data_IF_327179172883
#
_entry.id   IF_327179172883
#
_cell.length_a   1.000
_cell.length_b   1.000
_cell.length_c   1.000
_cell.angle_alpha   90.00
_cell.angle_beta   90.00
_cell.angle_gamma   90.00
#
_symmetry.space_group_name_H-M   'P 1'
#
loop_
_entity.id
_entity.type
_entity.pdbx_description
1 polymer ?
#
# COMPACT_ATOMS: atom_id res chain seq x y z
N UNK A 1 29.26 72.60 31.90
CA UNK A 1 29.38 71.41 30.95
C UNK A 1 28.46 70.82 31.09
N UNK A 2 27.67 69.99 29.97
CA UNK A 2 26.87 69.14 30.89
C UNK A 2 27.31 67.47 30.59
N UNK A 3 27.05 66.27 31.45
CA UNK A 3 27.50 65.22 31.17
C UNK A 3 26.59 64.36 30.05
N UNK A 4 27.25 63.22 29.37
CA UNK A 4 26.58 62.82 28.09
C UNK A 4 25.83 61.70 28.88
N UNK A 5 24.32 61.42 28.04
CA UNK A 5 23.82 60.46 28.47
C UNK A 5 24.02 58.58 28.37
N UNK A 6 23.50 58.43 29.29
CA UNK A 6 23.93 56.90 29.61
C UNK A 6 23.09 55.81 28.26
N UNK A 7 24.04 54.72 28.30
CA UNK A 7 24.01 54.25 26.83
C UNK A 7 23.07 52.78 27.02
N UNK A 8 22.32 52.95 28.33
CA UNK A 8 21.98 51.36 28.78
C UNK A 8 20.12 51.19 27.53
N UNK A 9 19.57 52.18 27.32
CA UNK A 9 18.37 51.75 26.12
C UNK A 9 18.72 50.96 24.94
N UNK A 10 20.19 51.12 24.15
CA UNK A 10 20.17 50.38 23.05
C UNK A 10 20.79 48.87 23.02
N UNK A 11 20.97 48.39 24.14
CA UNK A 11 21.36 47.03 24.46
C UNK A 11 20.12 46.25 24.46
N UNK A 12 18.74 46.69 25.22
CA UNK A 12 17.84 46.28 25.45
C UNK A 12 16.80 45.80 23.82
N UNK A 13 17.05 46.97 23.31
CA UNK A 13 16.14 46.73 21.73
C UNK A 13 16.84 46.10 21.15
N UNK A 14 18.22 46.04 21.22
CA UNK A 14 18.94 44.78 20.04
C UNK A 14 19.01 43.77 20.65
N UNK A 15 18.51 43.55 22.04
CA UNK A 15 18.36 41.89 22.75
C UNK A 15 16.77 41.24 21.86
N UNK A 16 15.77 42.69 22.16
CA UNK A 16 14.87 42.34 21.50
C UNK A 16 14.27 42.32 19.83
N UNK A 17 15.26 42.55 19.49
CA UNK A 17 15.16 43.20 17.93
C UNK A 17 15.81 41.34 17.38
N UNK A 18 16.95 41.38 17.93
CA UNK A 18 17.39 39.50 17.34
C UNK A 18 16.69 38.85 18.25
N UNK A 19 16.12 38.35 19.46
CA UNK A 19 14.76 37.67 19.45
C UNK A 19 13.66 37.06 18.93
N UNK A 20 13.39 38.36 18.23
CA UNK A 20 12.03 38.53 17.37
C UNK A 20 12.68 38.06 15.68
N UNK A 21 13.81 38.31 15.68
CA UNK A 21 14.28 37.97 14.16
C UNK A 21 14.72 36.69 13.94
N UNK A 22 14.93 36.15 15.17
CA UNK A 22 15.31 34.32 15.51
C UNK A 22 14.05 33.63 15.57
N UNK A 23 12.94 34.45 16.26
CA UNK A 23 11.50 33.40 15.83
C UNK A 23 11.00 33.30 15.14
N UNK A 24 11.48 34.53 13.79
CA UNK A 24 10.47 35.06 12.86
C UNK A 24 11.19 33.99 11.69
N UNK A 25 12.97 33.59 11.85
CA UNK A 25 13.85 32.64 11.18
C UNK A 25 13.15 31.77 11.43
N UNK A 26 12.84 31.12 12.68
CA UNK A 26 12.34 29.95 13.17
C UNK A 26 11.00 29.36 13.00
N UNK A 27 10.31 30.53 12.46
CA UNK A 27 9.06 30.00 12.02
C UNK A 27 8.58 29.82 10.18
N UNK A 28 10.08 30.77 9.54
CA UNK A 28 9.95 30.58 8.67
C UNK A 28 10.75 29.59 8.13
N UNK A 29 11.88 28.84 9.13
CA UNK A 29 12.39 27.70 8.66
C UNK A 29 11.12 26.49 8.71
N UNK A 30 10.37 26.45 10.33
CA UNK A 30 9.03 25.75 9.94
C UNK A 30 7.85 25.80 8.86
N UNK A 31 7.77 27.34 8.18
CA UNK A 31 6.84 26.88 6.63
C UNK A 31 7.31 26.89 5.43
N UNK A 32 8.71 26.75 5.45
CA UNK A 32 9.57 26.42 4.71
C UNK A 32 9.48 24.82 4.61
N UNK A 33 9.15 23.86 5.57
CA UNK A 33 8.69 22.49 5.71
C UNK A 33 7.69 21.73 5.58
N UNK A 34 6.77 22.61 5.12
CA UNK A 34 5.14 21.94 4.92
C UNK A 34 5.35 21.56 3.34
N UNK A 35 5.35 20.02 3.44
CA UNK A 35 5.62 19.46 1.87
C UNK A 35 3.76 19.00 1.86
N UNK A 36 3.10 18.98 0.43
CA UNK A 36 2.29 18.33 -0.02
C UNK A 36 2.19 16.68 0.20
N UNK A 37 1.32 16.27 1.16
CA UNK A 37 1.49 14.77 1.38
C UNK A 37 1.68 13.80 0.19
N UNK A 38 1.02 14.23 -1.07
CA UNK A 38 0.93 13.58 -1.87
C UNK A 38 1.66 14.01 -3.22
N UNK A 39 1.74 15.34 -3.44
CA UNK A 39 2.44 15.48 -4.46
C UNK A 39 4.44 16.26 -3.56
N UNK A 40 4.54 16.04 -2.50
CA UNK A 40 5.94 16.42 -2.07
C UNK A 40 6.37 17.66 -2.28
N UNK A 41 5.13 18.66 -3.23
CA UNK A 41 5.85 20.36 -3.16
C UNK A 41 5.79 20.87 -1.52
N UNK A 42 6.96 21.64 -2.09
CA UNK A 42 6.93 22.68 -0.99
C UNK A 42 5.69 23.61 -0.64
N UNK A 43 5.86 24.49 0.20
CA UNK A 43 4.59 25.41 0.53
C UNK A 43 3.00 25.04 0.29
N UNK A 44 3.02 23.74 0.98
CA UNK A 44 1.28 23.34 0.86
C UNK A 44 0.77 24.32 2.11
N UNK A 45 -0.23 24.59 1.36
CA UNK A 45 -1.37 25.80 1.76
C UNK A 45 -2.56 25.28 2.57
N UNK A 46 -2.81 23.88 2.16
CA UNK A 46 -4.14 23.57 3.09
C UNK A 46 -3.69 22.62 4.07
N UNK A 47 -4.29 22.77 4.72
CA UNK A 47 -4.33 21.91 6.34
C UNK A 47 -5.30 21.05 6.55
N UNK A 48 -5.44 19.42 6.89
CA UNK A 48 -6.10 18.63 7.28
C UNK A 48 -6.55 19.38 8.63
N UNK A 49 -8.14 19.53 8.62
CA UNK A 49 -8.60 20.02 10.32
C UNK A 49 -9.14 19.02 11.19
N UNK A 50 -8.94 17.81 10.94
CA UNK A 50 -9.25 16.95 11.45
C UNK A 50 -7.67 16.76 12.49
N UNK A 51 -6.74 16.20 11.54
CA UNK A 51 -5.37 15.61 12.97
C UNK A 51 -4.56 17.28 13.02
N UNK A 52 -4.34 18.39 11.85
CA UNK A 52 -3.82 19.87 11.94
C UNK A 52 -2.38 18.72 11.93
N UNK A 53 -1.85 17.91 11.17
CA UNK A 53 -0.67 17.78 10.72
C UNK A 53 -0.09 17.25 9.52
N UNK A 54 -1.33 16.97 8.62
CA UNK A 54 -1.08 16.96 7.25
C UNK A 54 -1.52 18.17 6.59
N UNK A 55 -0.58 18.15 5.55
CA UNK A 55 -0.43 19.59 4.39
C UNK A 55 -0.53 18.79 2.81
N UNK A 56 -1.01 20.25 2.11
CA UNK A 56 -2.03 19.69 1.10
C UNK A 56 -1.48 21.15 -0.14
N UNK A 57 -0.98 20.98 -1.49
CA UNK A 57 -0.93 21.78 -2.32
C UNK A 57 -2.51 22.83 -2.06
N UNK A 58 -3.23 21.90 -2.48
CA UNK A 58 -4.74 22.41 -2.90
C UNK A 58 -5.71 21.62 -2.27
N UNK A 59 -7.45 21.91 -2.17
CA UNK A 59 -7.89 20.70 -2.00
C UNK A 59 -8.20 19.58 -2.58
N UNK A 60 -8.27 19.68 -3.94
CA UNK A 60 -8.04 18.52 -4.96
C UNK A 60 -7.14 17.41 -4.74
N UNK A 61 -5.74 17.88 -4.17
CA UNK A 61 -4.78 16.86 -3.32
C UNK A 61 -5.43 16.46 -2.05
N UNK A 62 -6.20 17.39 -1.06
CA UNK A 62 -6.70 16.49 0.18
C UNK A 62 -7.56 16.01 -0.25
N UNK A 63 -8.22 16.34 -1.12
CA UNK A 63 -10.00 15.29 -1.71
C UNK A 63 -9.33 13.81 -1.82
N UNK A 64 -8.54 14.01 -2.93
CA UNK A 64 -7.82 12.66 -3.54
C UNK A 64 -7.52 11.89 -1.94
N UNK A 65 -6.52 12.44 -1.34
CA UNK A 65 -6.28 11.61 -0.33
C UNK A 65 -7.19 11.30 0.99
N UNK A 66 -8.19 11.89 1.15
CA UNK A 66 -9.50 11.92 2.12
C UNK A 66 -9.93 10.48 1.51
N UNK A 67 -10.53 10.28 0.18
CA UNK A 67 -11.26 9.30 0.16
C UNK A 67 -10.37 8.44 -0.06
N UNK A 68 -9.15 8.27 -0.63
CA UNK A 68 -8.32 6.94 -0.61
C UNK A 68 -8.19 6.33 0.67
N UNK A 69 -7.57 7.25 1.81
CA UNK A 69 -6.93 6.50 3.19
C UNK A 69 -6.87 7.85 4.18
N UNK A 70 -6.66 8.83 4.12
CA UNK A 70 -6.74 9.98 5.23
C UNK A 70 -7.91 9.45 6.04
N UNK A 71 -8.94 9.76 5.58
CA UNK A 71 -10.18 9.38 6.47
C UNK A 71 -9.85 8.20 7.58
N UNK A 72 -9.21 7.59 7.52
CA UNK A 72 -9.04 5.87 8.00
C UNK A 72 -8.25 6.00 8.96
N UNK A 73 -6.80 6.86 8.62
CA UNK A 73 -5.60 7.04 9.45
C UNK A 73 -5.39 8.71 10.00
N UNK A 74 -6.46 9.49 9.86
CA UNK A 74 -6.48 10.89 10.37
C UNK A 74 -5.93 10.90 11.60
N UNK A 75 -7.02 10.03 12.27
CA UNK A 75 -6.09 10.02 14.20
C UNK A 75 -5.11 9.34 14.42
N UNK A 76 -4.82 8.45 13.32
CA UNK A 76 -3.90 7.41 14.11
C UNK A 76 -2.28 7.96 13.52
N UNK A 77 -2.33 9.03 12.72
CA UNK A 77 -1.19 9.80 12.82
C UNK A 77 -0.70 10.92 13.63
N UNK A 78 -1.63 11.73 14.10
CA UNK A 78 -1.43 12.12 16.08
C UNK A 78 -0.57 12.00 16.34
N UNK A 79 -0.32 10.67 16.84
CA UNK A 79 0.83 10.15 18.12
C UNK A 79 1.83 10.07 17.13
N UNK A 80 1.50 9.68 15.55
CA UNK A 80 3.33 9.68 15.03
C UNK A 80 3.97 10.87 15.04
N UNK A 81 3.02 11.66 14.66
CA UNK A 81 3.44 13.12 14.31
C UNK A 81 3.64 14.20 15.38
N UNK A 82 2.97 14.11 16.25
CA UNK A 82 3.30 14.67 17.55
C UNK A 82 4.89 14.58 18.39
N UNK A 83 5.35 15.53 18.40
CA UNK A 83 6.94 15.10 19.81
C UNK A 83 6.15 14.53 20.94
N UNK A 84 6.96 13.37 21.14
CA UNK A 84 6.65 12.84 22.04
C UNK A 84 7.55 13.17 23.18
N UNK A 85 6.81 13.39 24.16
CA UNK A 85 7.23 14.25 26.05
C UNK A 85 8.61 13.58 26.17
N UNK A 86 9.56 14.29 26.59
CA UNK A 86 10.90 13.80 27.12
C UNK A 86 10.53 12.73 28.23
N UNK A 87 11.21 11.51 28.04
CA UNK A 87 10.77 10.14 29.48
C UNK A 87 12.27 10.22 30.02
N UNK A 88 12.27 10.50 31.66
CA UNK A 88 13.56 10.20 32.07
C UNK A 88 13.47 8.77 31.88
N UNK A 89 12.65 8.02 32.02
CA UNK A 89 13.09 6.23 32.14
C UNK A 89 13.38 5.91 30.50
N UNK A 90 14.55 5.24 30.84
CA UNK A 90 15.48 4.30 29.61
C UNK A 90 14.17 3.10 29.04
N UNK A 91 13.55 2.70 29.88
CA UNK A 91 12.50 1.34 29.77
C UNK A 91 11.39 2.20 29.53
N UNK A 92 10.57 3.60 29.32
CA UNK A 92 9.64 3.97 29.01
C UNK A 92 9.88 4.67 27.48
N UNK A 93 11.03 5.75 27.52
CA UNK A 93 11.70 5.47 25.55
C UNK A 93 11.50 4.39 24.96
N UNK A 94 11.72 3.19 25.46
CA UNK A 94 12.22 1.90 24.48
C UNK A 94 10.56 1.32 23.84
N UNK A 95 9.76 1.68 25.34
CA UNK A 95 8.43 0.89 25.44
C UNK A 95 7.85 2.23 24.11
N UNK A 96 7.80 3.47 24.35
CA UNK A 96 7.39 4.24 23.43
C UNK A 96 7.61 3.98 22.22
N UNK A 97 8.88 4.22 21.84
CA UNK A 97 9.63 3.39 20.66
C UNK A 97 9.13 2.38 19.67
N UNK A 98 8.97 1.22 20.60
CA UNK A 98 8.16 -0.06 19.98
C UNK A 98 6.66 0.47 19.81
N UNK A 99 5.92 1.29 20.78
CA UNK A 99 4.46 1.50 20.17
C UNK A 99 4.05 2.40 19.06
N UNK A 100 5.83 3.14 18.86
CA UNK A 100 5.49 4.45 17.50
C UNK A 100 5.35 3.17 16.31
N UNK A 101 6.64 2.45 16.13
CA UNK A 101 6.69 1.23 15.54
C UNK A 101 5.60 0.67 14.81
N UNK A 102 4.82 -0.21 15.63
CA UNK A 102 3.93 -1.05 15.96
C UNK A 102 2.69 -0.52 15.13
N UNK A 103 2.15 1.22 15.71
CA UNK A 103 1.10 2.17 14.98
C UNK A 103 1.58 2.18 13.29
N UNK A 104 3.37 2.51 13.42
CA UNK A 104 3.05 2.95 11.60
C UNK A 104 3.26 1.14 11.29
N UNK A 105 3.53 0.42 11.66
CA UNK A 105 3.45 -0.86 11.14
C UNK A 105 1.91 -0.80 10.26
N UNK A 106 0.89 -0.73 11.64
CA UNK A 106 -0.54 -0.64 11.36
C UNK A 106 -1.21 -0.16 10.13
N UNK A 107 -0.46 1.06 9.60
CA UNK A 107 -0.83 2.63 8.57
C UNK A 107 0.05 1.58 7.69
N UNK A 108 1.00 0.88 7.57
CA UNK A 108 1.61 0.56 6.15
C UNK A 108 0.40 -0.76 5.74
N UNK A 109 0.02 -1.68 6.68
CA UNK A 109 -0.45 -2.81 6.58
C UNK A 109 -1.93 -2.16 5.83
N UNK A 110 -2.60 -1.57 6.46
CA UNK A 110 -4.38 -0.88 6.36
C UNK A 110 -3.83 -0.31 4.72
N UNK A 111 -2.77 0.85 4.67
CA UNK A 111 -2.84 2.12 3.64
C UNK A 111 -2.56 0.95 2.53
N UNK A 112 -1.32 -0.26 2.20
CA UNK A 112 -1.49 -1.53 1.39
C UNK A 112 -2.43 -2.07 1.13
N UNK A 113 -3.31 -2.87 2.02
CA UNK A 113 -4.59 -3.17 1.49
C UNK A 113 -5.85 -2.70 1.10
N UNK A 114 -5.72 -0.95 1.42
CA UNK A 114 -6.66 -0.28 0.82
C UNK A 114 -6.11 -0.26 -0.74
N UNK A 115 -4.98 0.06 -0.61
CA UNK A 115 -4.80 0.50 -2.20
C UNK A 115 -4.70 -0.83 -3.08
N UNK A 116 -4.31 -1.97 -2.59
CA UNK A 116 -4.54 -3.42 -3.50
C UNK A 116 -6.32 -3.28 -3.45
N UNK A 117 -7.14 -3.25 -2.61
CA UNK A 117 -8.39 -3.30 -3.03
C UNK A 117 -8.99 -2.03 -4.00
N UNK A 118 -8.45 -0.82 -4.37
CA UNK A 118 -8.65 -0.48 -4.92
C UNK A 118 -8.56 -0.19 -6.55
N UNK A 119 -6.75 -1.25 -6.07
CA UNK A 119 -6.32 -1.60 -7.89
C UNK A 119 -7.24 -3.00 -8.02
N UNK A 120 -7.62 -3.60 -7.33
CA UNK A 120 -8.57 -4.71 -7.53
C UNK A 120 -9.60 -4.30 -8.84
N UNK A 121 -10.54 -2.85 -7.89
CA UNK A 121 -11.85 -3.26 -8.31
C UNK A 121 -11.52 -1.88 -9.12
N UNK A 122 -10.25 -1.98 -10.31
CA UNK A 122 -9.49 -0.78 -11.04
C UNK A 122 -9.81 0.35 -10.90
N UNK A 123 -10.38 1.10 -9.83
CA UNK A 123 -10.36 2.34 -9.04
C UNK A 123 -8.44 2.69 -9.43
N UNK A 124 -7.59 2.75 -9.95
CA UNK A 124 -6.16 3.36 -10.12
C UNK A 124 -6.03 4.49 -9.39
N UNK A 125 -6.95 5.42 -10.17
CA UNK A 125 -6.69 6.90 -9.64
C UNK A 125 -6.11 6.89 -8.07
N UNK A 126 -7.34 6.25 -7.53
CA UNK A 126 -7.68 6.33 -5.96
C UNK A 126 -6.72 5.43 -5.13
N UNK A 127 -5.95 4.68 -5.83
CA UNK A 127 -5.15 3.65 -5.14
C UNK A 127 -3.63 4.32 -4.91
N UNK A 128 -3.11 4.96 -5.54
CA UNK A 128 -1.88 6.50 -5.44
C UNK A 128 -1.98 6.65 -4.57
N UNK A 129 -2.77 7.54 -3.60
CA UNK A 129 -2.55 8.13 -2.08
C UNK A 129 -2.19 6.70 -1.33
N UNK A 130 -3.01 6.00 -1.23
CA UNK A 130 -2.99 4.94 -0.30
C UNK A 130 -1.59 4.05 -0.78
N UNK A 131 -1.08 3.99 -1.64
CA UNK A 131 0.29 3.36 -1.59
C UNK A 131 1.39 4.29 -1.65
N UNK A 132 1.33 5.36 -1.74
CA UNK A 132 2.19 6.46 -1.45
C UNK A 132 2.66 6.85 -0.08
N UNK A 133 1.46 6.31 0.99
CA UNK A 133 1.12 6.19 2.75
C UNK A 133 2.09 5.04 3.07
N UNK A 134 1.35 3.88 1.53
CA UNK A 134 2.57 2.28 2.44
C UNK A 134 3.52 2.88 2.10
N UNK A 135 3.81 3.15 1.11
CA UNK A 135 6.04 3.31 0.77
C UNK A 135 6.70 4.19 1.74
N UNK A 136 6.07 5.72 2.21
CA UNK A 136 6.79 6.39 3.06
C UNK A 136 6.95 5.55 4.28
N UNK A 137 5.87 4.92 5.26
CA UNK A 137 5.90 4.22 6.27
C UNK A 137 6.62 3.30 6.24
N UNK A 138 6.48 2.68 4.79
CA UNK A 138 7.61 1.30 5.10
C UNK A 138 8.97 1.63 5.05
N UNK A 139 9.71 3.35 4.69
CA UNK A 139 10.62 3.73 4.52
C UNK A 139 11.31 4.18 5.70
N UNK A 140 10.66 5.03 6.31
CA UNK A 140 10.34 4.97 7.62
C UNK A 140 10.96 3.97 8.52
N UNK A 141 10.39 3.08 8.93
CA UNK A 141 10.16 1.41 9.66
C UNK A 141 11.76 0.74 9.33
N UNK A 142 11.79 0.78 8.02
CA UNK A 142 12.14 -0.61 7.42
C UNK A 142 13.62 -0.02 6.69
N UNK A 143 13.84 1.47 6.46
CA UNK A 143 14.96 1.63 5.44
C UNK A 143 14.29 1.73 4.38
N UNK A 144 15.48 2.72 3.72
CA UNK A 144 15.15 2.92 1.83
C UNK A 144 15.08 1.85 1.30
N UNK A 145 16.46 1.02 1.52
CA UNK A 145 17.02 -0.66 0.73
C UNK A 145 16.02 -1.55 0.91
N UNK A 146 15.18 -1.63 2.03
CA UNK A 146 14.47 -3.21 2.45
C UNK A 146 13.61 -3.16 0.97
N UNK A 147 13.85 -4.78 1.19
CA UNK A 147 12.82 -5.90 0.26
C UNK A 147 11.35 -5.48 0.84
N UNK A 148 11.08 -5.39 2.08
CA UNK A 148 9.81 -4.65 2.68
C UNK A 148 9.29 -3.65 1.76
N UNK A 149 9.87 -2.65 1.25
CA UNK A 149 9.27 -1.39 0.20
C UNK A 149 8.72 -2.31 -1.28
N UNK A 150 9.27 -3.36 -1.73
CA UNK A 150 8.96 -3.88 -3.26
C UNK A 150 7.26 -3.67 -3.25
N UNK A 151 6.51 -4.23 -2.15
CA UNK A 151 5.16 -4.39 -2.55
C UNK A 151 4.27 -3.01 -3.24
N UNK A 152 4.49 -2.14 -1.88
CA UNK A 152 4.70 -0.94 -2.38
C UNK A 152 4.85 -0.39 -3.25
N UNK A 153 6.14 -0.16 -3.92
CA UNK A 153 6.64 0.28 -5.43
C UNK A 153 5.84 -0.66 -6.39
N UNK A 154 5.50 -1.89 -6.24
CA UNK A 154 5.15 -2.96 -7.19
C UNK A 154 3.64 -2.50 -7.10
N UNK A 155 2.83 -1.98 -6.16
CA UNK A 155 1.30 -1.49 -6.39
C UNK A 155 1.42 0.27 -6.85
N UNK A 156 2.16 1.09 -6.29
CA UNK A 156 2.10 2.03 -6.76
C UNK A 156 2.67 1.93 -8.62
N UNK A 157 3.76 1.06 -9.24
CA UNK A 157 3.63 1.02 -10.60
C UNK A 157 2.55 0.27 -11.43
N UNK A 158 1.67 -0.56 -10.39
CA UNK A 158 0.46 -0.97 -11.21
C UNK A 158 -0.80 -0.25 -11.25
N UNK A 159 -0.94 0.49 -10.01
CA UNK A 159 -1.89 2.25 -10.08
C UNK A 159 -1.48 2.91 -11.35
N UNK A 160 -0.12 3.23 -11.13
CA UNK A 160 0.34 4.29 -12.64
C UNK A 160 -0.15 3.81 -13.89
N UNK A 161 0.01 2.56 -13.73
CA UNK A 161 -0.04 1.73 -15.15
C UNK A 161 -1.27 2.02 -15.65
N UNK A 162 -2.38 1.36 -14.67
CA UNK A 162 -3.59 1.49 -14.52
C UNK A 162 -4.11 2.75 -15.44
N UNK A 163 -3.63 3.84 -15.15
CA UNK A 163 -3.76 5.41 -15.06
C UNK A 163 -3.16 5.91 -16.43
N UNK A 164 -2.57 4.93 -16.89
CA UNK A 164 -1.89 5.22 -18.29
C UNK A 164 -0.26 6.15 -17.97
N UNK A 165 0.52 6.75 -16.44
CA UNK A 165 1.42 7.29 -16.50
C UNK A 165 2.42 6.47 -16.36
N UNK A 166 2.95 6.10 -17.65
CA UNK A 166 3.62 5.01 -17.89
C UNK A 166 5.35 5.41 -17.35
N UNK A 167 5.75 6.86 -17.22
CA UNK A 167 6.99 7.09 -17.28
C UNK A 167 7.13 7.17 -15.52
N UNK A 168 6.20 7.67 -14.81
CA UNK A 168 6.23 7.10 -13.22
C UNK A 168 5.84 5.91 -12.68
N UNK A 169 5.08 4.47 -13.41
CA UNK A 169 5.47 3.49 -13.54
C UNK A 169 6.69 2.88 -13.50
N UNK A 170 7.35 3.21 -14.26
CA UNK A 170 9.05 2.93 -14.80
C UNK A 170 9.60 3.24 -13.67
N UNK A 171 9.54 4.02 -13.05
CA UNK A 171 10.24 4.70 -11.66
C UNK A 171 10.23 3.91 -10.94
N UNK A 172 8.75 3.34 -10.39
CA UNK A 172 8.59 2.41 -9.25
C UNK A 172 9.29 0.97 -9.58
N UNK A 173 8.99 0.69 -10.67
CA UNK A 173 9.44 -0.87 -10.97
C UNK A 173 11.33 -0.92 -11.41
N UNK A 174 11.01 0.42 -11.95
CA UNK A 174 13.63 0.64 -11.44
C UNK A 174 13.67 0.44 -9.90
N UNK A 175 12.96 1.57 -9.18
CA UNK A 175 13.40 1.00 -7.42
C UNK A 175 13.25 -0.59 -6.94
N UNK A 176 11.79 -1.12 -7.16
CA UNK A 176 11.96 -2.65 -7.23
C UNK A 176 13.10 -3.29 -7.48
N UNK A 177 12.84 -3.17 -8.62
CA UNK A 177 14.43 -3.95 -9.36
C UNK A 177 15.30 -4.07 -8.72
N UNK A 178 15.81 -2.59 -8.51
CA UNK A 178 17.31 -2.49 -7.87
C UNK A 178 17.46 -2.92 -6.41
N UNK A 179 16.35 -3.06 -5.49
CA UNK A 179 15.99 -3.54 -4.38
C UNK A 179 16.55 -5.11 -4.32
N UNK A 180 15.50 -5.41 -5.03
CA UNK A 180 15.13 -6.84 -5.73
C UNK A 180 16.97 -7.42 -5.73
N UNK A 181 17.50 -6.62 -6.98
CA UNK A 181 18.84 -7.15 -7.19
C UNK A 181 20.19 -6.59 -6.14
N UNK A 182 19.97 -5.66 -5.37
CA UNK A 182 20.97 -5.44 -4.77
C UNK A 182 20.48 -6.63 -2.82
N UNK A 183 19.20 -7.05 -2.85
CA UNK A 183 18.94 -7.76 -1.70
C UNK A 183 19.54 -9.14 -1.78
N UNK A 184 21.16 -9.90 -1.24
CA UNK A 184 21.12 -11.56 -1.60
C UNK A 184 19.79 -12.03 -0.49
N UNK A 185 19.35 -12.86 -1.07
CA UNK A 185 18.50 -13.84 -0.67
C UNK A 185 17.27 -13.72 -0.93
N UNK A 186 16.82 -12.53 -2.07
CA UNK A 186 15.21 -12.61 -1.72
C UNK A 186 14.82 -13.40 -2.62
N UNK A 187 13.40 -13.71 -1.53
CA UNK A 187 12.68 -15.01 -1.61
C UNK A 187 11.99 -15.08 -3.01
N UNK A 188 11.96 -16.29 -4.15
CA UNK A 188 12.02 -16.26 -5.22
C UNK A 188 9.80 -16.14 -5.09
N UNK A 189 9.18 -15.43 -4.56
CA UNK A 189 7.96 -15.03 -4.17
C UNK A 189 8.09 -13.51 -4.39
N UNK A 190 8.77 -12.90 -3.82
CA UNK A 190 9.24 -11.03 -4.79
C UNK A 190 9.69 -10.71 -5.94
N UNK A 191 10.34 -12.11 -6.46
CA UNK A 191 10.82 -12.11 -7.87
C UNK A 191 10.03 -12.14 -8.76
N UNK A 192 9.30 -12.74 -8.13
CA UNK A 192 8.34 -13.42 -9.32
C UNK A 192 7.01 -11.97 -9.16
N UNK A 193 6.67 -11.86 -8.12
CA UNK A 193 5.73 -10.38 -8.14
C UNK A 193 6.58 -9.11 -9.17
N UNK A 194 7.80 -9.20 -8.85
CA UNK A 194 8.42 -8.34 -9.62
C UNK A 194 7.95 -8.54 -11.28
N UNK A 195 8.60 -9.63 -11.57
CA UNK A 195 8.36 -9.94 -13.15
C UNK A 195 7.04 -10.34 -13.55
N UNK A 196 6.06 -10.04 -12.31
CA UNK A 196 4.47 -10.18 -12.77
C UNK A 196 4.13 -8.71 -13.39
N UNK A 197 4.80 -7.96 -12.71
CA UNK A 197 4.56 -6.23 -12.32
C UNK A 197 5.27 -5.51 -13.85
N UNK A 198 6.50 -5.85 -13.92
CA UNK A 198 7.14 -5.78 -15.19
C UNK A 198 6.66 -5.67 -16.53
N UNK A 199 6.00 -7.49 -16.36
CA UNK A 199 5.56 -7.91 -17.06
C UNK A 199 4.08 -7.41 -17.67
N UNK A 200 3.59 -6.75 -16.85
CA UNK A 200 1.93 -5.82 -16.88
C UNK A 200 2.45 -4.47 -17.69
N UNK A 201 3.53 -4.38 -17.30
CA UNK A 201 4.36 -2.34 -17.67
C UNK A 201 4.51 -2.85 -19.31
N UNK A 202 5.00 -3.73 -19.55
CA UNK A 202 5.75 -4.34 -20.93
C UNK A 202 4.73 -4.06 -21.54
N UNK A 203 3.68 -4.97 -21.10
CA UNK A 203 1.56 -5.03 -21.74
C UNK A 203 1.53 -3.58 -22.00
N UNK A 204 1.29 -2.94 -21.22
CA UNK A 204 0.95 -1.25 -21.23
C UNK A 204 1.67 -1.09 -22.32
N UNK A 205 3.00 -0.81 -22.20
CA UNK A 205 3.50 -0.04 -23.45
C UNK A 205 3.57 -0.38 -24.73
N UNK A 206 3.20 -2.02 -25.10
CA UNK A 206 2.97 -2.48 -26.18
C UNK A 206 4.40 -3.53 -26.62
N UNK A 207 5.03 -3.66 -25.94
CA UNK A 207 6.49 -4.65 -25.88
C UNK A 207 5.61 -5.89 -25.37
N UNK A 208 5.21 -6.48 -26.40
CA UNK A 208 4.65 -8.16 -26.22
C UNK A 208 6.02 -9.33 -25.96
N UNK A 209 6.94 -9.16 -26.71
CA UNK A 209 7.61 -9.78 -26.41
C UNK A 209 8.79 -9.54 -24.80
N UNK A 210 9.23 -8.46 -24.58
CA UNK A 210 9.27 -8.41 -22.89
C UNK A 210 8.32 -8.70 -22.06
N UNK A 211 7.33 -8.74 -22.43
CA UNK A 211 6.02 -8.62 -21.59
C UNK A 211 6.26 -10.58 -21.54
N UNK A 212 5.85 -11.23 -22.24
CA UNK A 212 5.97 -12.41 -22.40
C UNK A 212 7.72 -13.26 -21.45
N UNK A 213 8.58 -12.50 -21.74
CA UNK A 213 9.50 -13.27 -21.09
C UNK A 213 9.55 -12.96 -19.38
N UNK A 214 8.96 -11.73 -19.01
CA UNK A 214 8.30 -11.40 -17.70
C UNK A 214 7.68 -12.24 -17.49
N UNK A 215 6.78 -12.81 -17.73
CA UNK A 215 5.48 -13.40 -17.13
C UNK A 215 5.78 -14.96 -17.47
N UNK A 216 7.01 -15.09 -18.31
CA UNK A 216 7.45 -16.61 -18.14
C UNK A 216 8.08 -16.55 -16.87
N UNK A 217 9.17 -15.89 -16.55
CA UNK A 217 9.68 -15.90 -15.27
C UNK A 217 9.02 -15.60 -13.93
N UNK A 218 7.67 -15.15 -13.90
CA UNK A 218 6.63 -14.98 -13.08
C UNK A 218 6.19 -16.62 -12.68
N UNK A 219 5.63 -16.94 -13.71
CA UNK A 219 5.28 -18.70 -13.72
C UNK A 219 6.39 -19.55 -13.19
N UNK A 220 7.28 -19.31 -13.46
CA UNK A 220 8.49 -20.18 -13.19
C UNK A 220 8.91 -20.31 -12.46
N UNK A 221 9.50 -18.82 -11.59
CA UNK A 221 9.24 -18.99 -9.80
C UNK A 221 7.95 -19.49 -9.60
N UNK A 222 6.78 -19.31 -9.40
CA UNK A 222 5.75 -19.77 -9.14
C UNK A 222 6.09 -21.04 -8.86
N UNK A 223 5.92 -21.27 -10.14
CA UNK A 223 5.84 -23.34 -10.60
C UNK A 223 6.55 -24.10 -9.73
N UNK A 224 7.93 -23.22 -9.93
CA UNK A 224 8.92 -24.36 -9.25
C UNK A 224 8.82 -24.19 -7.25
N UNK A 225 8.28 -23.20 -6.88
CA UNK A 225 7.57 -23.08 -5.18
C UNK A 225 6.05 -24.00 -5.03
N UNK A 226 5.32 -23.48 -5.60
CA UNK A 226 4.26 -24.25 -5.52
C UNK A 226 3.58 -24.83 -6.20
N UNK A 227 4.19 -25.99 -7.70
CA UNK A 227 3.54 -26.58 -8.73
C UNK A 227 2.90 -25.62 -9.74
N UNK A 228 3.55 -26.63 -11.28
CA UNK A 228 2.55 -26.09 -12.05
C UNK A 228 0.92 -25.10 -12.30
N UNK A 229 0.41 -26.34 -11.58
CA UNK A 229 -1.20 -26.59 -11.03
C UNK A 229 -1.45 -25.52 -9.69
N UNK A 230 -0.60 -24.80 -9.56
CA UNK A 230 -1.03 -23.91 -8.44
C UNK A 230 -1.68 -22.59 -8.89
N UNK A 231 -2.63 -22.07 -7.55
CA UNK A 231 -3.33 -20.51 -7.94
C UNK A 231 -2.32 -19.61 -8.09
N UNK A 232 -1.07 -19.71 -7.65
CA UNK A 232 0.02 -18.57 -7.48
C UNK A 232 0.59 -18.48 -8.92
N UNK A 233 0.62 -19.72 -9.30
CA UNK A 233 1.32 -19.85 -11.40
C UNK A 233 0.17 -19.60 -11.70
N UNK A 234 -1.35 -18.96 -11.50
CA UNK A 234 -2.35 -19.26 -12.89
C UNK A 234 -2.61 -17.58 -12.57
N UNK A 235 -2.18 -17.13 -11.86
CA UNK A 235 -1.70 -15.01 -12.48
C UNK A 235 -1.13 -15.04 -13.69
N UNK A 236 0.46 -15.54 -13.68
CA UNK A 236 1.03 -15.41 -14.52
C UNK A 236 0.66 -15.85 -16.30
N UNK A 237 -0.14 -17.25 -16.02
CA UNK A 237 -0.86 -17.56 -17.30
C UNK A 237 -1.74 -17.23 -17.45
N UNK A 238 -2.69 -15.99 -16.63
CA UNK A 238 -4.04 -15.07 -17.10
C UNK A 238 -3.28 -13.70 -17.88
N UNK A 239 -1.96 -13.32 -17.33
CA UNK A 239 -1.52 -12.10 -18.11
C UNK A 239 -1.16 -12.49 -19.19
N UNK A 240 -0.38 -13.77 -19.40
CA UNK A 240 0.10 -14.38 -20.53
C UNK A 240 -0.67 -14.21 -21.15
N UNK A 241 -2.15 -15.34 -21.04
CA UNK A 241 -3.49 -15.32 -22.00
C UNK A 241 -3.71 -13.64 -22.98
N UNK A 242 -3.59 -12.85 -21.34
CA UNK A 242 -4.19 -11.67 -22.34
C UNK A 242 -3.15 -10.76 -23.01
N UNK A 243 -2.20 -10.88 -23.31
CA UNK A 243 -0.66 -10.49 -24.09
C UNK A 243 -1.03 -11.21 -25.29
N UNK A 244 -1.19 -12.62 -25.57
CA UNK A 244 -1.55 -13.45 -26.69
C UNK A 244 -2.97 -12.83 -27.23
N UNK A 245 -3.96 -12.41 -26.37
CA UNK A 245 -4.86 -11.87 -26.73
C UNK A 245 -4.89 -10.81 -27.61
N UNK A 246 -4.20 -9.38 -27.16
CA UNK A 246 -3.83 -8.70 -27.77
C UNK A 246 -3.04 -8.53 -28.79
N UNK A 247 -2.27 -9.77 -29.09
CA UNK A 247 -1.70 -10.07 -30.31
C UNK A 247 -2.35 -10.91 -31.46
N UNK A 248 -3.63 -11.38 -31.35
CA UNK A 248 -4.79 -11.64 -32.18
C UNK A 248 -4.88 -13.09 -32.12
N UNK A 249 -3.75 -13.84 -31.33
CA UNK A 249 -3.49 -15.22 -31.28
C UNK A 249 -4.25 -15.87 -30.36
N UNK A 250 -5.51 -15.93 -30.93
CA UNK A 250 -7.08 -16.53 -30.06
C UNK A 250 -6.75 -18.10 -29.51
N UNK A 251 -6.43 -19.06 -30.01
CA UNK A 251 -5.75 -20.06 -30.10
C UNK A 251 -5.24 -20.47 -28.61
N UNK A 252 -4.11 -19.57 -28.33
CA UNK A 252 -3.10 -19.86 -27.39
C UNK A 252 -3.87 -19.04 -26.40
N UNK A 253 -4.11 -18.02 -26.51
CA UNK A 253 -5.12 -17.19 -25.63
C UNK A 253 -6.18 -18.01 -24.70
N UNK A 254 -7.14 -18.73 -25.54
CA UNK A 254 -7.83 -19.52 -24.79
C UNK A 254 -7.35 -21.07 -24.55
N UNK A 255 -6.33 -21.80 -24.72
CA UNK A 255 -5.63 -22.77 -24.31
C UNK A 255 -5.78 -22.46 -22.84
N UNK A 256 -4.43 -21.19 -22.76
CA UNK A 256 -4.23 -20.58 -21.32
C UNK A 256 -5.00 -20.18 -20.22
N UNK A 257 -6.14 -19.43 -20.95
CA UNK A 257 -7.39 -19.39 -20.29
C UNK A 257 -7.96 -20.64 -19.74
N UNK A 258 -8.26 -21.15 -20.51
CA UNK A 258 -9.29 -22.91 -19.91
C UNK A 258 -7.80 -23.20 -18.84
N UNK A 259 -6.77 -23.41 -18.78
CA UNK A 259 -5.54 -23.79 -17.64
C UNK A 259 -6.08 -23.21 -16.21
N UNK A 260 -6.29 -21.71 -16.72
CA UNK A 260 -6.50 -20.70 -15.56
C UNK A 260 -8.01 -21.21 -14.47
N UNK A 261 -8.82 -21.75 -15.85
CA UNK A 261 -10.03 -21.87 -15.17
C UNK A 261 -10.17 -23.56 -14.73
N UNK A 262 -9.29 -24.46 -15.21
CA UNK A 262 -9.20 -25.55 -14.39
C UNK A 262 -8.37 -25.61 -13.14
N UNK A 263 -7.46 -24.89 -12.86
CA UNK A 263 -6.55 -24.51 -11.93
C UNK A 263 -7.49 -23.92 -10.66
N UNK A 264 -8.34 -23.03 -11.33
CA UNK A 264 -9.18 -21.99 -10.05
C UNK A 264 -10.47 -23.26 -9.72
N UNK A 265 -11.18 -24.48 -10.57
CA UNK A 265 -11.93 -25.07 -10.65
C UNK A 265 -11.15 -25.98 -9.51
N UNK A 266 -9.65 -26.70 -9.74
CA UNK A 266 -9.91 -27.66 -8.55
C UNK A 266 -9.37 -27.49 -7.59
N UNK A 267 -9.17 -25.94 -7.06
CA UNK A 267 -8.76 -24.94 -5.73
C UNK A 267 -10.21 -25.19 -4.86
N UNK A 268 -11.08 -24.51 -5.97
CA UNK A 268 -12.32 -23.83 -5.50
C UNK A 268 -12.90 -25.36 -4.73
N UNK A 269 -12.77 -26.69 -5.45
CA UNK A 269 -13.76 -27.77 -5.27
C UNK A 269 -12.63 -28.33 -3.72
N UNK A 270 -11.53 -28.11 -3.64
CA UNK A 270 -10.86 -28.98 -2.55
C UNK A 270 -10.88 -28.19 -1.18
N UNK A 271 -11.18 -26.61 -1.64
CA UNK A 271 -11.29 -25.83 -0.65
C UNK A 271 -12.80 -26.05 -0.13
N UNK A 272 -14.05 -26.04 -0.60
CA UNK A 272 -15.42 -26.44 -0.24
C UNK A 272 -15.00 -28.04 0.37
N UNK A 273 -14.81 -29.38 -0.26
CA UNK A 273 -14.80 -30.48 0.61
C UNK A 273 -13.62 -30.48 1.55
N UNK A 274 -13.16 -29.22 1.91
CA UNK A 274 -12.15 -29.08 3.30
C UNK A 274 -13.13 -28.58 4.11
N UNK A 275 -13.77 -27.57 3.73
CA UNK A 275 -14.60 -26.81 4.46
C UNK A 275 -16.28 -27.73 4.96
N UNK A 276 -16.88 -28.43 4.13
CA UNK A 276 -17.90 -29.48 4.59
C UNK A 276 -17.64 -30.58 5.52
N UNK A 277 -15.72 -31.27 5.49
CA UNK A 277 -15.55 -32.24 6.63
C UNK A 277 -14.94 -31.77 7.86
N UNK A 278 -14.99 -30.07 7.83
CA UNK A 278 -14.81 -29.12 9.31
C UNK A 278 -16.14 -29.24 9.49
N UNK A 279 -17.35 -28.96 9.16
CA UNK A 279 -18.60 -28.92 9.40
C UNK A 279 -19.39 -30.45 10.04
N UNK A 280 -18.57 -31.41 9.44
CA UNK A 280 -19.25 -32.72 9.26
C UNK A 280 -18.27 -33.52 10.73
N UNK A 281 -17.32 -32.74 10.91
CA UNK A 281 -16.58 -32.96 12.45
C UNK A 281 -17.22 -32.11 13.36
N UNK A 282 -18.04 -31.00 13.21
CA UNK A 282 -17.94 -30.45 14.67
C UNK A 282 -19.31 -31.13 15.38
N UNK A 283 -19.13 -31.51 16.75
CA UNK A 283 -19.41 -32.34 17.73
C UNK A 283 -20.88 -31.56 17.39
N UNK A 284 -22.42 -31.80 17.21
CA UNK A 284 -23.51 -31.97 17.57
C UNK A 284 -23.68 -31.50 18.73
N UNK A 285 -23.69 -30.26 19.17
CA UNK A 285 -23.92 -29.87 20.46
C UNK A 285 -25.50 -29.77 20.75
N UNK A 286 -26.15 -30.99 21.33
CA UNK A 286 -27.70 -30.88 20.83
C UNK A 286 -28.06 -30.05 22.02
N UNK A 287 -29.13 -28.99 21.69
CA UNK A 287 -30.03 -28.06 22.32
C UNK A 287 -30.69 -28.69 23.40
N UNK A 288 -30.71 -29.99 24.10
CA UNK A 288 -31.86 -30.00 25.28
C UNK A 288 -30.85 -31.06 25.98
N UNK A 289 -30.10 -30.23 27.14
CA UNK A 289 -30.53 -30.24 28.34
C UNK A 289 -30.54 -29.18 29.43
N UNK A 290 -31.48 -29.65 30.26
CA UNK A 290 -32.47 -28.91 31.29
C UNK A 290 -31.96 -27.60 31.60
N UNK A 291 -32.69 -26.99 32.52
CA UNK A 291 -32.50 -26.21 33.23
C UNK A 291 -31.97 -26.26 34.33
N UNK A 292 -30.97 -26.06 35.01
CA UNK A 292 -30.42 -25.98 36.53
C UNK A 292 -29.62 -24.94 36.68
N UNK A 293 -30.30 -24.27 37.85
CA UNK A 293 -30.04 -22.87 38.25
C UNK A 293 -28.48 -22.70 38.73
N UNK A 294 -27.47 -20.95 38.99
CA UNK A 294 -26.79 -20.75 39.97
C UNK A 294 -25.55 -20.47 39.58
N UNK A 295 -25.27 -19.26 39.69
CA UNK A 295 -23.60 -18.92 39.63
C UNK A 295 -23.27 -17.94 39.03
N UNK A 296 -23.40 -16.17 39.70
CA UNK A 296 -22.92 -16.01 38.61
C UNK A 296 -21.10 -16.03 38.91
N UNK A 297 -20.47 -15.42 37.88
CA UNK A 297 -19.16 -14.94 37.92
C UNK A 297 -18.92 -14.55 36.64
N UNK A 298 -18.43 -13.07 36.47
CA UNK A 298 -18.02 -12.21 35.53
C UNK A 298 -16.81 -13.12 34.67
N UNK A 299 -16.25 -13.45 33.59
CA UNK A 299 -15.37 -12.63 32.74
C UNK A 299 -15.53 -13.31 31.42
N UNK A 300 -15.44 -12.06 30.44
CA UNK A 300 -14.95 -11.88 29.39
C UNK A 300 -14.20 -13.07 28.79
N UNK A 301 -14.28 -13.69 27.57
CA UNK A 301 -13.63 -14.22 26.57
C UNK A 301 -14.05 -13.89 24.97
N UNK A 302 -13.81 -13.19 24.32
CA UNK A 302 -14.13 -12.56 23.05
C UNK A 302 -13.63 -13.96 22.31
N UNK A 303 -14.25 -14.69 21.60
CA UNK A 303 -13.27 -15.64 20.61
C UNK A 303 -13.12 -14.84 19.66
N UNK A 304 -11.75 -15.53 19.50
CA UNK A 304 -10.81 -14.47 18.21
C UNK A 304 -11.72 -15.67 16.83
N UNK A 305 -12.58 -14.75 15.97
CA UNK A 305 -12.56 -15.79 14.76
C UNK A 305 -10.61 -15.72 14.27
N UNK A 306 -10.88 -16.98 14.15
CA UNK A 306 -9.14 -17.35 13.11
C UNK A 306 -9.74 -16.86 11.79
N UNK A 307 -9.09 -15.52 11.64
CA UNK A 307 -8.68 -15.14 10.20
C UNK A 307 -7.60 -16.30 9.59
N UNK A 308 -8.71 -16.83 8.24
CA UNK A 308 -8.23 -17.58 7.11
C UNK A 308 -6.71 -16.41 6.50
N UNK A 309 -5.43 -16.99 6.21
CA UNK A 309 -4.54 -16.29 5.57
C UNK A 309 -5.16 -15.65 4.26
N UNK A 310 -5.07 -14.48 3.61
CA UNK A 310 -5.59 -13.52 2.92
C UNK A 310 -5.00 -14.87 1.48
N UNK A 311 -5.95 -15.16 1.06
CA UNK A 311 -5.73 -16.13 -0.42
C UNK A 311 -5.46 -14.43 -1.53
N UNK A 312 -3.91 -14.99 -1.77
CA UNK A 312 -3.85 -13.56 -2.98
C UNK A 312 -4.13 -14.20 -4.44
N UNK A 313 -5.51 -13.74 -4.05
CA UNK A 313 -5.80 -13.91 -5.66
C UNK A 313 -6.09 -13.05 -6.66
N UNK A 314 -5.30 -13.56 -7.47
CA UNK A 314 -4.95 -12.68 -9.05
C UNK A 314 -6.39 -12.25 -9.51
N UNK A 315 -7.41 -11.44 -9.33
CA UNK A 315 -8.61 -10.92 -9.92
C UNK A 315 -8.75 -10.91 -11.64
N UNK A 316 -9.63 -11.20 -12.08
CA UNK A 316 -9.22 -10.70 -14.32
C UNK A 316 -9.80 -9.33 -13.90
N UNK A 317 -8.55 -8.42 -14.60
CA UNK A 317 -8.70 -7.30 -14.77
C UNK A 317 -10.41 -7.04 -15.78
N UNK A 318 -11.19 -6.56 -15.20
CA UNK A 318 -12.15 -6.52 -16.11
C UNK A 318 -12.14 -5.91 -16.82
N UNK A 319 -11.88 -6.39 -18.52
CA UNK A 319 -12.05 -5.90 -19.82
C UNK A 319 -13.19 -4.99 -20.23
N UNK A 320 -12.54 -3.26 -19.93
CA UNK A 320 -13.94 -2.40 -20.23
C UNK A 320 -14.15 -2.59 -21.61
N UNK A 321 -15.20 -2.70 -21.76
CA UNK A 321 -16.25 -2.52 -22.93
C UNK A 321 -16.47 -1.27 -23.47
N UNK A 322 -15.20 -0.73 -24.27
CA UNK A 322 -15.41 0.73 -25.08
C UNK A 322 -16.12 0.09 -26.01
N UNK A 323 -17.59 0.61 -25.77
CA UNK A 323 -18.33 0.49 -27.33
C UNK A 323 -17.81 2.04 -27.70
N UNK A 324 -17.45 1.91 -28.64
CA UNK A 324 -17.33 3.12 -29.96
C UNK A 324 -18.59 2.22 -30.96
N UNK A 325 -19.49 3.21 -30.79
CA UNK A 325 -20.45 2.87 -31.89
C UNK A 325 -19.62 3.48 -33.15
N UNK A 326 -19.51 2.32 -34.38
CA UNK A 326 -19.52 2.83 -35.57
C UNK A 326 -21.05 3.53 -36.11
N UNK A 327 -20.14 4.83 -36.06
CA UNK A 327 -21.53 6.02 -37.42
C UNK A 327 -20.89 5.60 -38.75
N UNK A 328 -21.51 4.52 -39.59
CA UNK A 328 -21.12 4.87 -40.54
C UNK A 328 -21.12 6.40 -41.58
N UNK A 329 -20.38 6.56 -42.35
CA UNK A 329 -19.79 7.42 -43.36
C UNK A 329 -19.93 6.82 -44.90
N UNK A 330 -21.03 6.90 -45.74
CA UNK A 330 -20.68 6.64 -47.26
C UNK A 330 -19.51 6.88 -47.77
#
# INVERSE_FOLDING_TARGET
>A
MPAPPTSAGSRANRKRRLGNAAAAAGRAALEGSRRCELCGAAAARVRCEGCRLTYYCDVAHQKADWVSIHERICQLLIPIRTSVPFLLSEKERKHGTEQLVKRQKYIIDLAYSTAREFVWDGKHQEAIPAALHALRFSTEVYGSNSVQLVPAYLLLAEASTGVGRLPEASKYLSQAQWIVLTTPDCGAAVQGKLHRGLGLFCTAEGNFEQALYHLANDIYLASSTFGLKSVEASGGYFHMANVFFRQNKMDIANSLYAEVTDIWRAFLLKSVQAQERILESRPETSPFAGDEEVGEDRMSSRGRAASLPPAETAAPTRVSRNRRSFVGAD
#
